data_IF_112162459060
#
_entry.id   IF_112162459060
#
_cell.length_a   1.000
_cell.length_b   1.000
_cell.length_c   1.000
_cell.angle_alpha   90.00
_cell.angle_beta   90.00
_cell.angle_gamma   90.00
#
_symmetry.space_group_name_H-M   'P 1'
#
loop_
_entity.id
_entity.type
_entity.pdbx_description
1 polymer ?
#
# COMPACT_ATOMS: atom_id res chain seq x y z
N UNK A 1 -45.86 41.13 -36.88
CA UNK A 1 -46.02 40.61 -35.56
C UNK A 1 -44.69 40.28 -34.86
N UNK A 2 -43.70 40.64 -33.97
CA UNK A 2 -42.73 40.95 -33.29
C UNK A 2 -42.61 39.52 -32.31
N UNK A 3 -41.82 38.71 -32.10
CA UNK A 3 -41.49 38.02 -31.06
C UNK A 3 -39.88 37.77 -30.71
N UNK A 4 -39.31 39.06 -30.07
CA UNK A 4 -38.29 38.84 -29.49
C UNK A 4 -37.85 37.50 -28.77
N UNK A 5 -37.02 37.06 -28.81
CA UNK A 5 -36.61 35.55 -28.19
C UNK A 5 -35.32 35.79 -27.37
N UNK A 6 -35.12 36.56 -25.67
CA UNK A 6 -34.08 36.58 -25.08
C UNK A 6 -33.56 35.08 -24.95
N UNK A 7 -32.52 34.74 -25.25
CA UNK A 7 -31.87 33.72 -25.04
C UNK A 7 -30.78 34.19 -23.90
N UNK A 8 -31.44 33.59 -22.18
CA UNK A 8 -30.78 33.74 -21.07
C UNK A 8 -28.69 33.16 -21.78
N UNK A 9 -28.34 33.39 -21.10
CA UNK A 9 -26.74 33.20 -21.27
C UNK A 9 -26.44 32.85 -19.69
N UNK A 10 -26.51 30.86 -20.14
CA UNK A 10 -26.06 30.58 -18.40
C UNK A 10 -24.41 30.67 -18.30
N UNK A 11 -24.28 31.55 -17.28
CA UNK A 11 -23.22 31.52 -15.90
C UNK A 11 -22.94 30.13 -15.64
N UNK A 12 -21.86 29.14 -16.72
CA UNK A 12 -20.86 27.96 -16.08
C UNK A 12 -19.89 28.81 -15.79
N UNK A 13 -19.84 29.24 -14.20
CA UNK A 13 -18.70 29.16 -13.10
C UNK A 13 -18.56 28.12 -12.82
N UNK A 14 -17.56 27.34 -13.20
CA UNK A 14 -15.97 26.40 -13.57
C UNK A 14 -16.43 26.41 -11.65
N UNK A 15 -16.41 24.90 -11.07
CA UNK A 15 -16.27 24.43 -9.94
C UNK A 15 -14.42 24.77 -10.18
N UNK A 16 -13.80 25.70 -8.98
CA UNK A 16 -12.25 25.07 -8.85
C UNK A 16 -11.81 23.64 -8.34
N UNK A 17 -11.63 22.74 -9.14
CA UNK A 17 -11.07 21.31 -7.91
C UNK A 17 -9.59 21.65 -7.43
N UNK A 18 -10.09 22.07 -6.17
CA UNK A 18 -9.39 21.74 -5.45
C UNK A 18 -8.34 20.18 -4.94
N UNK A 19 -7.92 19.95 -6.25
CA UNK A 19 -6.97 18.80 -6.01
C UNK A 19 -5.76 18.77 -5.48
N UNK A 20 -5.70 18.81 -4.10
CA UNK A 20 -4.58 18.93 -3.42
C UNK A 20 -4.14 17.55 -3.32
N UNK A 21 -3.69 17.12 -4.32
CA UNK A 21 -2.48 15.68 -4.84
C UNK A 21 -1.23 16.13 -4.11
N UNK A 22 -0.98 15.53 -3.12
CA UNK A 22 0.48 16.16 -2.43
C UNK A 22 1.75 15.31 -2.70
N UNK A 23 1.23 13.94 -3.09
CA UNK A 23 1.91 12.78 -3.74
C UNK A 23 3.03 13.42 -5.11
N UNK A 24 4.32 13.41 -4.81
CA UNK A 24 5.11 13.48 -5.61
C UNK A 24 6.05 12.45 -5.97
N UNK A 25 6.68 12.36 -7.11
CA UNK A 25 7.63 11.06 -7.53
C UNK A 25 8.85 11.53 -7.39
N UNK A 26 9.79 10.48 -6.47
CA UNK A 26 10.76 11.04 -6.37
C UNK A 26 12.17 10.04 -6.48
N UNK A 27 13.20 10.28 -6.60
CA UNK A 27 14.33 9.82 -6.39
C UNK A 27 14.46 8.37 -5.83
N UNK A 28 15.48 7.54 -6.03
CA UNK A 28 15.81 6.72 -4.94
C UNK A 28 16.60 6.67 -4.06
N UNK A 29 17.47 7.90 -4.31
CA UNK A 29 18.42 8.79 -3.23
C UNK A 29 17.53 9.60 -2.23
N UNK A 30 16.11 9.39 -2.69
CA UNK A 30 15.23 10.08 -1.40
C UNK A 30 14.33 9.49 -0.31
N UNK A 31 14.74 7.49 -0.93
CA UNK A 31 14.36 6.69 0.19
C UNK A 31 15.10 6.78 1.63
N UNK A 32 14.90 6.55 2.52
CA UNK A 32 15.16 6.34 3.79
C UNK A 32 16.07 5.19 3.37
N UNK A 33 17.96 5.18 4.45
CA UNK A 33 18.26 3.88 4.19
C UNK A 33 17.76 2.78 4.82
N UNK A 34 17.21 2.81 5.72
CA UNK A 34 16.17 1.69 5.75
C UNK A 34 14.77 0.86 5.36
N UNK A 35 14.65 2.02 4.21
CA UNK A 35 13.77 1.43 2.98
C UNK A 35 14.65 0.37 2.02
N UNK A 36 15.51 1.50 1.93
CA UNK A 36 16.36 0.53 1.04
C UNK A 36 17.09 -0.93 1.24
N UNK A 37 17.79 -0.59 2.57
CA UNK A 37 18.21 -2.02 3.25
C UNK A 37 17.30 -3.00 2.95
N UNK A 38 15.80 -2.82 3.00
CA UNK A 38 15.00 -3.70 3.44
C UNK A 38 14.49 -4.35 1.70
N UNK A 39 13.98 -3.47 0.81
CA UNK A 39 13.85 -3.81 -0.59
C UNK A 39 15.43 -4.86 -1.13
N UNK A 40 16.55 -4.19 -0.71
CA UNK A 40 17.88 -5.28 -1.19
C UNK A 40 17.82 -6.52 -0.56
N UNK A 41 17.07 -7.03 1.08
CA UNK A 41 17.28 -7.79 1.52
C UNK A 41 15.65 -9.18 1.15
N UNK A 42 15.18 -8.61 0.77
CA UNK A 42 13.71 -9.07 0.67
C UNK A 42 13.23 -9.25 -0.46
N UNK A 43 13.81 -8.06 -1.30
CA UNK A 43 13.21 -7.79 -2.98
C UNK A 43 14.43 -7.62 -4.11
N UNK A 44 15.15 -8.41 -3.56
CA UNK A 44 16.66 -8.81 -4.42
C UNK A 44 16.10 -9.22 -5.75
N UNK A 45 16.16 -8.67 -6.76
CA UNK A 45 16.01 -9.17 -7.79
C UNK A 45 14.72 -8.20 -8.55
N UNK A 46 13.89 -7.59 -7.77
CA UNK A 46 13.12 -6.86 -8.60
C UNK A 46 13.19 -5.28 -8.36
N UNK A 47 13.39 -4.59 -9.68
CA UNK A 47 13.84 -3.33 -9.46
C UNK A 47 12.63 -2.56 -9.32
N UNK A 48 13.08 -1.23 -9.23
CA UNK A 48 12.57 -0.24 -8.46
C UNK A 48 12.11 0.31 -10.07
N UNK A 49 10.55 0.52 -10.05
CA UNK A 49 9.41 0.58 -11.09
C UNK A 49 9.52 2.85 -10.62
N UNK A 50 8.97 2.88 -9.52
CA UNK A 50 8.41 4.29 -9.23
C UNK A 50 8.19 4.26 -7.52
N UNK A 51 8.72 5.62 -7.24
CA UNK A 51 8.48 6.00 -5.96
C UNK A 51 7.53 7.36 -6.16
N UNK A 52 6.68 6.76 -5.34
CA UNK A 52 6.02 7.85 -4.71
C UNK A 52 5.85 8.55 -3.11
N UNK A 53 5.92 9.82 -3.03
CA UNK A 53 6.26 10.11 -1.59
C UNK A 53 4.86 11.18 -1.39
N UNK A 54 4.39 11.18 -0.29
CA UNK A 54 3.33 12.59 0.26
C UNK A 54 3.85 12.90 1.40
N UNK A 55 4.50 14.10 1.29
CA UNK A 55 5.32 14.71 2.11
C UNK A 55 4.76 15.80 3.21
N UNK A 56 3.45 15.84 2.38
CA UNK A 56 2.25 16.82 3.10
C UNK A 56 1.13 16.07 3.71
N UNK A 57 1.01 14.93 3.89
CA UNK A 57 0.13 13.67 4.66
C UNK A 57 0.64 13.55 6.37
N UNK A 58 -0.32 13.68 7.51
CA UNK A 58 -0.14 13.37 8.61
C UNK A 58 0.67 11.98 8.85
N UNK A 59 0.90 11.41 8.11
CA UNK A 59 1.40 10.25 8.28
C UNK A 59 2.85 10.28 7.11
N UNK A 60 3.20 11.20 6.39
CA UNK A 60 4.43 11.04 5.67
C UNK A 60 5.04 9.47 5.27
N UNK A 61 4.68 9.22 4.10
CA UNK A 61 4.86 8.10 3.30
C UNK A 61 5.83 8.13 2.15
N UNK A 62 6.52 6.87 1.56
CA UNK A 62 6.72 6.63 0.37
C UNK A 62 6.02 5.32 0.21
N UNK A 63 5.65 5.14 -1.18
CA UNK A 63 4.94 4.27 -1.87
C UNK A 63 6.17 3.68 -3.05
N UNK A 64 6.67 2.23 -2.95
CA UNK A 64 7.67 1.87 -3.66
C UNK A 64 6.86 0.47 -4.58
N UNK A 65 6.89 0.51 -6.19
CA UNK A 65 6.15 -0.35 -6.49
C UNK A 65 7.53 -0.67 -7.34
N UNK A 66 7.79 -2.16 -7.56
CA UNK A 66 8.57 -2.88 -7.81
C UNK A 66 8.41 -3.96 -9.30
N UNK A 67 9.29 -4.15 -10.44
CA UNK A 67 9.10 -4.79 -11.29
C UNK A 67 8.26 -6.16 -11.82
N UNK A 68 7.90 -6.51 -10.89
CA UNK A 68 7.09 -8.02 -10.25
C UNK A 68 5.94 -7.58 -10.19
N UNK A 69 5.44 -6.23 -9.39
CA UNK A 69 4.06 -5.82 -9.53
C UNK A 69 4.25 -5.18 -7.95
N UNK A 70 5.09 -6.25 -7.05
CA UNK A 70 4.87 -5.53 -5.69
C UNK A 70 4.86 -4.16 -5.01
N UNK A 71 4.25 -3.68 -4.12
CA UNK A 71 3.91 -2.19 -3.66
C UNK A 71 4.01 -2.44 -2.08
N UNK A 72 5.60 -1.74 -1.90
CA UNK A 72 5.87 -1.71 -0.30
C UNK A 72 5.64 -0.16 -0.03
N UNK A 73 4.70 0.15 1.51
CA UNK A 73 4.84 1.19 1.52
C UNK A 73 5.70 1.75 2.84
N UNK A 74 6.15 2.53 2.90
CA UNK A 74 7.02 2.80 4.14
C UNK A 74 6.63 4.62 4.73
N UNK A 75 6.76 4.00 6.17
CA UNK A 75 6.54 5.56 6.58
C UNK A 75 7.86 6.49 6.65
N UNK A 76 7.74 7.84 7.11
CA UNK A 76 9.09 8.57 7.04
C UNK A 76 10.62 8.05 7.18
N UNK A 77 10.35 7.30 7.93
CA UNK A 77 11.46 6.73 8.70
C UNK A 77 12.16 5.79 7.99
N UNK A 78 11.77 5.09 6.97
CA UNK A 78 11.54 3.91 6.10
C UNK A 78 11.31 2.63 6.80
N UNK A 79 10.23 2.69 7.69
CA UNK A 79 10.06 1.43 8.17
C UNK A 79 8.84 1.18 7.35
N UNK A 80 8.76 -0.29 7.06
CA UNK A 80 7.53 -0.30 6.49
C UNK A 80 6.37 -0.80 6.88
N UNK A 81 5.03 -0.25 6.21
CA UNK A 81 3.87 -0.20 6.96
C UNK A 81 2.95 -1.22 6.05
N UNK A 82 3.16 -1.52 5.10
CA UNK A 82 2.42 -2.45 4.21
C UNK A 82 3.52 -2.92 3.10
N UNK A 83 3.08 -4.32 2.56
CA UNK A 83 3.48 -5.11 1.79
C UNK A 83 2.30 -5.55 0.96
N UNK A 84 2.26 -5.34 -0.37
CA UNK A 84 1.21 -5.95 -1.10
C UNK A 84 1.60 -6.48 -2.42
N UNK A 85 1.77 -7.91 -2.48
CA UNK A 85 2.08 -8.49 -3.88
C UNK A 85 1.12 -7.94 -4.75
N UNK A 86 -0.06 -7.24 -4.98
CA UNK A 86 -0.98 -7.35 -6.18
C UNK A 86 -1.22 -8.38 -7.03
N UNK A 87 -1.91 -9.79 -5.76
CA UNK A 87 -2.55 -10.80 -6.99
C UNK A 87 -1.16 -12.00 -6.55
N UNK A 88 0.02 -11.78 -6.14
CA UNK A 88 1.01 -12.70 -5.86
C UNK A 88 1.28 -12.87 -4.34
N UNK A 89 2.42 -14.52 -4.32
CA UNK A 89 2.90 -14.47 -3.09
C UNK A 89 3.75 -13.41 -2.57
N UNK A 90 3.76 -12.82 -1.36
CA UNK A 90 5.22 -12.44 -1.14
C UNK A 90 5.94 -13.42 -0.30
N UNK A 91 7.62 -12.75 -0.28
CA UNK A 91 8.82 -13.17 0.24
C UNK A 91 8.28 -13.66 1.95
N UNK A 92 8.32 -14.76 2.57
CA UNK A 92 7.43 -14.89 4.15
C UNK A 92 8.66 -14.56 5.34
N UNK A 93 9.85 -14.14 4.77
CA UNK A 93 11.09 -14.44 5.62
C UNK A 93 11.48 -12.84 6.36
N UNK A 94 10.73 -11.29 6.24
CA UNK A 94 10.39 -10.59 6.93
C UNK A 94 8.67 -10.89 7.94
N UNK A 95 8.25 -11.86 7.72
CA UNK A 95 7.09 -11.60 8.12
C UNK A 95 7.10 -12.84 9.69
N UNK A 96 6.56 -11.98 10.68
CA UNK A 96 6.56 -12.92 12.17
C UNK A 96 6.39 -14.44 11.98
N UNK A 97 7.36 -15.40 12.06
CA UNK A 97 7.10 -16.88 11.83
C UNK A 97 5.97 -17.31 12.23
N UNK A 98 5.24 -16.78 13.84
CA UNK A 98 3.79 -17.50 13.94
C UNK A 98 3.29 -17.04 13.21
N UNK A 99 2.36 -16.36 12.19
CA UNK A 99 1.88 -15.85 11.11
C UNK A 99 2.24 -16.68 10.33
N UNK A 100 2.69 -16.82 9.41
CA UNK A 100 3.55 -17.94 8.62
C UNK A 100 3.18 -19.22 8.65
N UNK A 101 3.99 -19.37 10.22
CA UNK A 101 3.27 -21.11 10.15
C UNK A 101 1.61 -21.27 10.55
N UNK A 102 1.07 -19.94 11.08
CA UNK A 102 -0.41 -20.65 10.79
C UNK A 102 -1.46 -20.42 9.84
N UNK A 103 -1.04 -19.66 8.70
CA UNK A 103 -1.26 -19.56 7.02
C UNK A 103 -0.98 -20.98 7.03
N UNK A 104 0.33 -21.57 6.55
CA UNK A 104 0.69 -22.58 6.36
C UNK A 104 0.29 -24.08 6.69
N UNK A 105 -0.25 -23.63 8.38
CA UNK A 105 -1.29 -24.88 8.72
C UNK A 105 -2.84 -24.76 8.05
N UNK A 106 -3.32 -23.78 8.47
CA UNK A 106 -5.18 -23.41 8.40
C UNK A 106 -5.27 -23.42 6.67
N UNK A 107 -4.48 -22.75 5.99
CA UNK A 107 -4.79 -22.52 4.39
C UNK A 107 -3.85 -23.15 3.67
N UNK A 108 -3.55 -24.31 3.66
CA UNK A 108 -2.69 -25.20 2.67
C UNK A 108 -2.46 -24.94 1.18
N UNK A 109 -3.69 -24.19 0.82
CA UNK A 109 -4.03 -24.06 -0.74
C UNK A 109 -3.86 -22.47 -0.69
N UNK A 110 -3.22 -21.57 0.19
CA UNK A 110 -3.08 -20.11 -0.10
C UNK A 110 -1.94 -19.93 0.15
N UNK A 111 -1.38 -18.45 0.34
CA UNK A 111 -0.35 -17.98 0.71
C UNK A 111 -0.30 -16.50 0.57
N UNK A 112 0.25 -15.70 1.64
CA UNK A 112 0.30 -14.55 1.90
C UNK A 112 0.24 -13.94 1.06
N UNK A 113 -0.64 -12.87 0.35
CA UNK A 113 -0.72 -11.48 -0.68
C UNK A 113 -0.67 -10.31 -0.40
N UNK A 114 -0.81 -9.79 0.88
CA UNK A 114 -0.88 -8.89 1.40
C UNK A 114 -0.22 -8.93 2.98
N UNK A 115 0.65 -7.75 3.51
CA UNK A 115 0.35 -7.48 5.06
C UNK A 115 0.79 -6.29 5.36
N UNK A 116 -0.27 -5.86 5.74
CA UNK A 116 0.13 -4.21 6.97
C UNK A 116 -0.03 -4.47 8.12
N UNK A 117 0.70 -3.33 8.38
CA UNK A 117 0.51 -2.87 10.17
C UNK A 117 -0.22 -2.15 10.69
N UNK A 118 -1.00 -2.58 11.73
CA UNK A 118 -2.71 -2.12 12.31
C UNK A 118 -1.74 -1.88 13.62
N UNK A 119 -2.67 -0.72 14.34
CA UNK A 119 -2.63 -0.25 15.46
C UNK A 119 -2.66 -1.69 16.33
N UNK A 120 -2.96 -2.87 16.45
CA UNK A 120 -3.44 -4.29 17.10
C UNK A 120 -2.75 -5.37 16.70
N UNK A 121 -1.70 -5.32 15.51
CA UNK A 121 -0.72 -6.71 14.93
C UNK A 121 -1.02 -6.26 13.61
N UNK A 122 -1.26 -7.10 12.86
CA UNK A 122 -0.93 -7.25 11.33
C UNK A 122 -2.44 -7.54 10.62
N UNK A 123 -2.81 -6.96 9.65
CA UNK A 123 -3.50 -7.54 8.88
C UNK A 123 -2.99 -7.82 8.02
N UNK A 124 -3.52 -9.48 7.16
CA UNK A 124 -3.08 -10.35 6.20
C UNK A 124 -3.98 -10.82 5.46
N UNK A 125 -3.57 -10.68 4.31
CA UNK A 125 -4.41 -11.27 2.53
C UNK A 125 -3.74 -12.20 2.18
N UNK A 126 -4.75 -12.99 2.34
CA UNK A 126 -4.62 -14.32 1.52
C UNK A 126 -4.62 -14.58 0.15
N UNK A 127 -3.98 -15.05 -0.88
CA UNK A 127 -4.04 -15.32 -2.56
C UNK A 127 -5.63 -16.21 -2.23
N UNK A 128 -6.70 -16.52 -1.59
CA UNK A 128 -7.85 -16.86 -1.63
C UNK A 128 -8.84 -15.99 -0.85
N UNK A 129 -8.35 -14.44 -0.81
CA UNK A 129 -9.90 -13.64 -0.54
C UNK A 129 -10.05 -14.04 0.80
N UNK A 130 -9.21 -14.15 2.07
CA UNK A 130 -9.16 -13.98 3.34
C UNK A 130 -8.60 -13.37 3.64
N UNK A 131 -9.15 -12.66 4.69
CA UNK A 131 -8.26 -11.06 5.61
C UNK A 131 -8.37 -11.97 6.73
N UNK A 132 -6.99 -12.30 7.60
CA UNK A 132 -6.78 -12.31 8.69
C UNK A 132 -5.72 -11.58 9.63
N UNK A 133 -6.40 -11.11 10.84
CA UNK A 133 -5.95 -10.29 12.00
C UNK A 133 -5.41 -11.39 12.71
N UNK A 134 -3.73 -10.32 12.93
CA UNK A 134 -3.12 -10.91 13.80
C UNK A 134 -2.33 -9.87 15.13
N UNK A 135 -2.03 -10.95 16.34
CA UNK A 135 -1.50 -9.49 17.52
C UNK A 135 -0.07 -9.65 16.61
N UNK A 136 0.60 -8.18 17.63
CA UNK A 136 2.01 -7.93 17.32
C UNK A 136 3.16 -9.34 17.54
N UNK A 137 2.52 -10.26 18.26
CA UNK A 137 3.50 -11.24 18.67
C UNK A 137 2.83 -12.43 17.39
N UNK A 138 2.19 -12.25 16.63
CA UNK A 138 1.44 -13.26 15.34
C UNK A 138 0.61 -14.07 15.96
N UNK A 139 -0.01 -13.95 17.30
CA UNK A 139 -1.23 -14.60 17.41
C UNK A 139 -2.26 -14.07 16.33
N UNK A 140 -2.94 -15.50 16.54
CA UNK A 140 -4.67 -15.42 15.54
C UNK A 140 -5.34 -14.56 16.64
N UNK A 141 -6.21 -12.99 15.47
CA UNK A 141 -7.35 -12.78 16.59
C UNK A 141 -8.53 -12.79 16.06
N UNK A 142 -8.52 -12.89 14.81
CA UNK A 142 -9.90 -13.87 13.94
C UNK A 142 -9.82 -13.30 12.46
N UNK A 143 -11.04 -13.37 11.92
CA UNK A 143 -11.00 -12.93 9.97
C UNK A 143 -11.83 -11.47 10.22
N UNK A 144 -11.04 -10.27 9.23
CA UNK A 144 -11.77 -9.36 8.75
C UNK A 144 -12.92 -9.48 8.53
N UNK A 145 -14.46 -8.43 8.50
CA UNK A 145 -15.78 -8.81 8.17
C UNK A 145 -15.48 -7.47 7.35
#
# INVERSE_FOLDING_TARGET
MIINLFFVTLLAASCSSDDNNSETIVQTSELPSQSKSFLETYFLGYPIVQIQRDARSVDEYYEVRLTDGTQVDFDKNGMWTEVDGNGRSLPTSFIHANIVTYVNSNYPSASIESIGKEIYGFNVDLTNNFDLRFSREGIFLGMEN
#
